data_IF_264552715301
#
_entry.id   IF_264552715301
#
_cell.length_a   1.000
_cell.length_b   1.000
_cell.length_c   1.000
_cell.angle_alpha   90.00
_cell.angle_beta   90.00
_cell.angle_gamma   90.00
#
_symmetry.space_group_name_H-M   'P 1'
#
loop_
_entity.id
_entity.type
_entity.pdbx_description
1 polymer ?
#
# COMPACT_ATOMS: atom_id res chain seq x y z
N UNK A 1 -24.74 30.38 -0.33
CA UNK A 1 -23.78 30.66 -0.11
C UNK A 1 -22.56 29.46 -0.80
N UNK A 2 -21.55 29.87 -1.31
CA UNK A 2 -20.78 28.88 -1.84
C UNK A 2 -20.53 27.36 -1.07
N UNK A 3 -21.18 27.37 0.45
CA UNK A 3 -20.65 26.75 1.12
C UNK A 3 -21.78 25.22 0.57
N UNK A 4 -23.16 25.98 0.43
CA UNK A 4 -24.40 25.40 0.29
C UNK A 4 -24.10 24.52 -0.80
N UNK A 5 -23.27 25.06 -2.19
CA UNK A 5 -23.42 24.17 -3.03
C UNK A 5 -22.64 23.04 -2.91
N UNK A 6 -21.61 23.23 -2.31
CA UNK A 6 -20.64 22.28 -1.88
C UNK A 6 -21.22 20.99 -1.57
N UNK A 7 -22.32 21.50 -0.26
CA UNK A 7 -22.84 20.37 0.53
C UNK A 7 -23.68 19.54 -0.66
N UNK A 8 -24.81 20.60 -1.18
CA UNK A 8 -25.40 19.05 -1.95
C UNK A 8 -25.09 18.94 -3.46
N UNK A 9 -23.50 19.27 -3.60
CA UNK A 9 -22.86 18.51 -4.70
C UNK A 9 -22.11 17.17 -3.66
N UNK A 10 -21.96 17.18 -2.27
CA UNK A 10 -21.42 15.76 -1.70
C UNK A 10 -22.69 15.04 -1.46
N UNK A 11 -23.76 15.59 -1.28
CA UNK A 11 -24.75 14.80 -0.99
C UNK A 11 -25.04 13.92 -2.14
N UNK A 12 -25.52 14.58 -3.62
CA UNK A 12 -25.31 13.70 -4.80
C UNK A 12 -24.35 12.88 -5.00
N UNK A 13 -23.00 13.32 -4.54
CA UNK A 13 -22.07 11.79 -4.48
C UNK A 13 -21.94 10.52 -3.40
N UNK A 14 -22.60 11.15 -2.56
CA UNK A 14 -23.07 10.09 -1.33
C UNK A 14 -24.23 9.39 -1.03
N UNK A 15 -25.07 9.19 -2.07
CA UNK A 15 -26.16 8.35 -2.26
C UNK A 15 -26.09 7.05 -2.09
N UNK A 16 -26.73 6.18 -1.02
CA UNK A 16 -26.39 5.08 -0.78
C UNK A 16 -27.14 4.04 -1.72
N UNK A 17 -27.74 4.63 -2.71
CA UNK A 17 -28.78 3.89 -4.00
C UNK A 17 -27.32 4.25 -5.04
N UNK A 18 -26.96 3.23 -5.58
CA UNK A 18 -25.90 4.07 -7.04
C UNK A 18 -26.40 4.45 -8.42
N UNK A 19 -27.98 4.09 -8.29
CA UNK A 19 -28.69 4.59 -9.61
C UNK A 19 -28.96 5.98 -9.39
N UNK A 20 -28.89 6.35 -8.57
CA UNK A 20 -29.35 7.93 -7.97
C UNK A 20 -28.09 8.75 -7.83
N UNK A 21 -27.54 8.15 -7.58
CA UNK A 21 -26.14 8.80 -7.34
C UNK A 21 -25.71 9.67 -8.94
N UNK A 22 -25.61 10.96 -8.62
CA UNK A 22 -24.72 11.58 -9.29
C UNK A 22 -23.51 10.91 -11.14
N UNK A 23 -24.18 11.19 -12.16
CA UNK A 23 -23.12 10.37 -13.07
C UNK A 23 -21.84 11.83 -13.20
N UNK A 24 -20.87 11.59 -13.93
CA UNK A 24 -19.87 12.61 -13.86
C UNK A 24 -20.38 13.93 -14.90
N UNK A 25 -20.99 13.54 -15.93
CA UNK A 25 -22.01 14.38 -16.64
C UNK A 25 -22.78 15.76 -16.18
N UNK A 26 -23.66 14.65 -14.76
CA UNK A 26 -24.15 15.39 -14.21
C UNK A 26 -23.35 16.56 -12.94
N UNK A 27 -22.39 15.56 -12.43
CA UNK A 27 -21.48 16.49 -11.83
C UNK A 27 -20.87 17.57 -12.12
N UNK A 28 -20.44 17.48 -13.45
CA UNK A 28 -19.75 18.44 -14.22
C UNK A 28 -20.82 20.08 -14.74
N UNK A 29 -22.50 19.60 -14.94
CA UNK A 29 -23.30 20.24 -14.81
C UNK A 29 -23.57 21.07 -13.56
N UNK A 30 -23.39 20.48 -12.52
CA UNK A 30 -23.49 20.93 -11.55
C UNK A 30 -23.32 22.97 -10.88
N UNK A 31 -23.92 23.52 -10.46
CA UNK A 31 -23.64 24.96 -10.52
C UNK A 31 -22.54 25.37 -9.60
N UNK A 32 -21.80 24.30 -8.60
CA UNK A 32 -20.62 24.53 -8.22
C UNK A 32 -19.31 24.76 -8.86
N UNK A 33 -19.40 23.88 -9.97
CA UNK A 33 -18.78 24.04 -11.32
C UNK A 33 -18.41 25.23 -12.36
N UNK A 34 -19.81 25.47 -12.38
CA UNK A 34 -20.57 26.92 -13.20
C UNK A 34 -19.89 27.97 -12.55
N UNK A 35 -19.89 28.18 -11.06
CA UNK A 35 -19.01 29.14 -10.31
C UNK A 35 -17.27 29.18 -10.48
N UNK A 36 -16.60 29.67 -11.45
CA UNK A 36 -15.25 29.36 -11.96
C UNK A 36 -14.87 30.69 -11.75
N UNK A 37 -14.08 31.07 -10.84
CA UNK A 37 -13.40 31.98 -10.53
C UNK A 37 -12.18 31.68 -10.66
N UNK A 38 -11.87 32.59 -11.99
CA UNK A 38 -10.60 32.16 -12.12
C UNK A 38 -10.06 33.18 -11.86
N UNK A 39 -8.64 33.05 -10.66
CA UNK A 39 -7.73 33.05 -9.66
C UNK A 39 -6.81 32.87 -10.79
N UNK A 40 -6.71 33.67 -11.94
CA UNK A 40 -5.57 33.48 -12.94
C UNK A 40 -4.25 34.13 -12.86
N UNK A 41 -3.56 33.66 -11.56
CA UNK A 41 -2.30 33.81 -11.74
C UNK A 41 -1.63 32.39 -11.13
N UNK A 42 -1.21 31.49 -11.83
CA UNK A 42 -0.48 30.62 -11.67
C UNK A 42 0.99 31.16 -11.44
N UNK A 43 1.67 32.06 -10.61
CA UNK A 43 3.30 32.34 -10.50
C UNK A 43 3.75 31.57 -10.84
N UNK A 44 4.86 31.61 -11.71
CA UNK A 44 6.20 30.78 -12.30
C UNK A 44 7.07 30.76 -10.36
N UNK A 45 6.45 29.44 -9.83
CA UNK A 45 8.08 29.18 -9.27
C UNK A 45 8.78 28.36 -9.33
N UNK A 46 9.90 28.88 -9.69
CA UNK A 46 11.30 27.65 -9.83
C UNK A 46 11.83 27.09 -8.81
N UNK A 47 11.46 26.85 -7.93
CA UNK A 47 11.66 25.71 -6.92
C UNK A 47 10.52 24.85 -6.99
N UNK A 48 8.81 25.51 -7.25
CA UNK A 48 8.03 23.83 -7.53
C UNK A 48 8.19 23.18 -8.92
N UNK A 49 9.10 23.87 -9.80
CA UNK A 49 9.50 23.13 -10.91
C UNK A 49 10.33 22.72 -10.84
N UNK A 50 11.57 22.60 -10.24
CA UNK A 50 12.89 22.50 -10.00
C UNK A 50 12.50 20.88 -9.25
N UNK A 51 11.53 21.03 -8.23
CA UNK A 51 10.99 19.77 -7.49
C UNK A 51 10.24 19.29 -8.44
N UNK A 52 9.25 19.15 -9.04
CA UNK A 52 8.78 18.76 -10.25
C UNK A 52 9.42 17.86 -11.06
N UNK A 53 10.83 18.21 -11.60
CA UNK A 53 11.71 17.82 -12.38
C UNK A 53 12.80 16.66 -11.90
N UNK A 54 13.06 17.01 -10.77
CA UNK A 54 13.74 16.06 -9.49
C UNK A 54 13.12 14.96 -9.72
N UNK A 55 11.55 15.15 -8.85
CA UNK A 55 10.92 13.81 -8.91
C UNK A 55 10.61 13.12 -10.19
N UNK A 56 10.14 13.70 -11.33
CA UNK A 56 10.38 13.21 -12.19
C UNK A 56 11.02 12.10 -12.73
N UNK A 57 12.50 12.55 -12.50
CA UNK A 57 14.23 11.89 -12.93
C UNK A 57 13.82 10.92 -11.86
N UNK A 58 13.65 11.01 -10.68
CA UNK A 58 13.77 10.04 -9.55
C UNK A 58 13.32 8.88 -10.08
N UNK A 59 11.94 9.22 -10.12
CA UNK A 59 10.57 8.43 -10.90
C UNK A 59 10.96 7.39 -11.47
N UNK A 60 11.27 8.40 -12.70
CA UNK A 60 11.84 7.55 -14.19
C UNK A 60 12.70 6.55 -13.41
N UNK A 61 14.22 7.35 -13.41
CA UNK A 61 15.07 5.89 -12.90
C UNK A 61 14.54 4.79 -12.07
N UNK A 62 13.99 5.14 -11.08
CA UNK A 62 13.50 3.91 -9.75
C UNK A 62 12.67 3.12 -11.16
N UNK A 63 11.35 3.69 -12.56
CA UNK A 63 10.81 2.79 -12.88
C UNK A 63 11.67 2.43 -13.85
N UNK A 64 13.02 2.71 -14.40
CA UNK A 64 13.75 1.77 -15.41
C UNK A 64 14.41 0.57 -14.94
N UNK A 65 14.94 0.90 -13.25
CA UNK A 65 16.06 0.11 -12.67
C UNK A 65 14.79 -1.26 -11.99
N UNK A 66 13.48 -0.80 -11.92
CA UNK A 66 12.72 -1.58 -10.72
C UNK A 66 12.22 -2.13 -12.17
N UNK A 67 11.94 -1.90 -13.45
CA UNK A 67 11.47 -2.58 -14.84
C UNK A 67 12.77 -4.05 -14.70
N UNK A 68 13.50 -3.53 -15.17
CA UNK A 68 15.10 -4.60 -15.68
C UNK A 68 15.33 -5.34 -14.24
N UNK A 69 14.74 -5.23 -13.53
CA UNK A 69 15.00 -6.00 -11.78
C UNK A 69 14.36 -7.15 -11.49
N UNK A 70 12.93 -6.65 -11.95
CA UNK A 70 12.18 -6.90 -10.92
C UNK A 70 11.19 -7.91 -11.59
N UNK A 71 10.93 -8.98 -11.77
CA UNK A 71 10.68 -10.20 -12.19
C UNK A 71 8.93 -9.73 -12.44
N UNK A 72 8.18 -9.85 -13.11
CA UNK A 72 6.71 -9.26 -13.04
C UNK A 72 5.83 -10.33 -11.94
N UNK A 73 5.94 -9.42 -10.85
CA UNK A 73 4.91 -10.47 -9.62
C UNK A 73 3.67 -10.96 -10.21
N UNK A 74 3.40 -12.00 -10.68
CA UNK A 74 1.36 -12.18 -11.22
C UNK A 74 1.06 -12.61 -10.28
N UNK A 75 -0.62 -12.61 -10.46
CA UNK A 75 -1.07 -12.48 -9.70
C UNK A 75 -1.27 -14.32 -8.72
N UNK A 76 -1.03 -15.32 -10.34
CA UNK A 76 -0.84 -16.30 -9.71
C UNK A 76 -0.19 -16.55 -9.38
N UNK A 77 1.11 -16.60 -9.21
CA UNK A 77 2.02 -16.79 -8.38
C UNK A 77 2.05 -15.83 -6.66
N UNK A 78 1.60 -14.87 -6.68
CA UNK A 78 1.07 -14.42 -5.34
C UNK A 78 0.13 -15.48 -4.57
N UNK A 79 -0.95 -16.27 -5.33
CA UNK A 79 -1.80 -17.11 -4.62
C UNK A 79 -1.51 -18.37 -4.51
N UNK A 80 -0.38 -18.72 -5.67
CA UNK A 80 0.18 -20.23 -5.28
C UNK A 80 1.10 -19.88 -4.30
N UNK A 81 2.44 -19.38 -4.27
CA UNK A 81 3.07 -19.34 -3.38
C UNK A 81 3.48 -17.94 -3.04
N UNK A 82 2.97 -17.23 -1.68
CA UNK A 82 3.17 -15.82 -1.36
C UNK A 82 4.70 -15.51 -0.94
N UNK A 83 5.38 -16.66 0.02
CA UNK A 83 6.48 -16.54 0.42
C UNK A 83 7.82 -16.97 -0.46
N UNK A 84 7.77 -17.84 -2.04
CA UNK A 84 8.02 -17.49 -3.37
C UNK A 84 9.29 -16.09 -3.16
N UNK A 85 8.11 -14.75 -3.20
CA UNK A 85 8.53 -13.74 -3.72
C UNK A 85 9.07 -12.87 -2.57
N UNK A 86 10.62 -12.41 -2.58
CA UNK A 86 10.92 -11.50 -1.16
C UNK A 86 10.38 -10.28 -1.06
N UNK A 87 9.70 -9.35 -1.91
CA UNK A 87 8.90 -8.28 -0.97
C UNK A 87 7.78 -8.73 -0.51
N UNK A 88 7.08 -9.74 -0.63
CA UNK A 88 5.63 -10.30 -0.27
C UNK A 88 5.96 -10.49 1.08
N UNK A 89 7.04 -11.79 0.98
CA UNK A 89 7.71 -12.27 2.45
C UNK A 89 7.79 -11.10 3.00
N UNK A 90 8.87 -10.20 2.88
CA UNK A 90 8.68 -9.23 3.82
C UNK A 90 7.77 -8.29 4.51
N UNK A 91 6.34 -8.20 3.38
CA UNK A 91 5.56 -7.30 3.99
C UNK A 91 4.63 -7.80 4.57
N UNK A 92 4.40 -9.00 4.70
CA UNK A 92 3.29 -9.86 5.79
C UNK A 92 4.19 -10.04 6.88
N UNK A 93 5.77 -10.30 6.56
CA UNK A 93 6.21 -10.65 8.40
C UNK A 93 5.99 -9.44 9.06
N UNK A 94 6.30 -8.37 7.82
CA UNK A 94 6.38 -6.93 8.92
C UNK A 94 4.56 -6.52 9.85
N UNK A 95 3.83 -7.44 8.74
CA UNK A 95 2.31 -7.15 9.32
C UNK A 95 1.96 -7.86 10.83
N UNK A 96 2.89 -9.21 10.30
CA UNK A 96 2.66 -10.26 11.49
C UNK A 96 3.98 -9.36 12.82
N UNK A 97 4.60 -8.80 12.35
CA UNK A 97 5.30 -8.42 13.50
C UNK A 97 4.63 -7.60 13.92
N UNK A 98 3.68 -6.25 13.36
CA UNK A 98 3.47 -5.45 13.76
C UNK A 98 2.16 -5.43 14.89
N UNK A 99 1.48 -6.95 14.27
CA UNK A 99 0.45 -7.54 15.61
C UNK A 99 0.76 -8.26 16.29
N UNK A 100 1.89 -8.82 16.29
CA UNK A 100 2.26 -10.06 17.29
C UNK A 100 3.51 -9.97 18.23
N UNK A 101 3.90 -8.29 17.63
CA UNK A 101 5.49 -8.02 18.21
C UNK A 101 5.27 -7.98 20.09
N UNK A 102 4.00 -8.03 20.22
CA UNK A 102 4.07 -7.96 21.29
C UNK A 102 4.23 -9.16 22.60
N UNK A 103 3.84 -9.86 21.83
CA UNK A 103 4.12 -11.43 22.57
C UNK A 103 5.31 -12.27 22.07
N UNK A 104 6.64 -10.90 21.49
CA UNK A 104 7.70 -11.12 21.49
C UNK A 104 8.42 -10.44 22.69
N UNK A 105 8.35 -11.05 23.62
CA UNK A 105 9.50 -10.93 24.65
C UNK A 105 10.83 -10.51 24.24
N UNK A 106 11.65 -9.74 24.99
CA UNK A 106 13.07 -9.08 24.93
C UNK A 106 14.17 -10.33 25.60
N UNK A 107 14.64 -11.12 25.34
CA UNK A 107 15.78 -11.97 25.93
C UNK A 107 16.62 -12.67 24.88
N UNK A 108 17.91 -12.83 25.61
CA UNK A 108 19.67 -12.80 24.82
C UNK A 108 19.01 -14.11 24.13
N UNK A 109 17.95 -15.34 24.81
CA UNK A 109 17.98 -16.49 23.51
C UNK A 109 16.59 -16.63 22.63
N UNK A 110 16.45 -15.41 22.06
CA UNK A 110 15.02 -15.58 21.23
C UNK A 110 15.67 -15.17 19.71
N UNK A 111 15.34 -16.43 18.82
CA UNK A 111 15.14 -16.43 17.26
C UNK A 111 13.59 -16.02 17.12
N UNK A 112 13.94 -15.03 16.12
CA UNK A 112 12.60 -14.10 15.89
C UNK A 112 11.71 -15.50 14.89
N UNK A 113 12.26 -16.31 14.23
CA UNK A 113 11.49 -17.46 13.42
C UNK A 113 10.74 -17.99 14.49
N UNK A 114 11.21 -18.39 15.34
CA UNK A 114 10.25 -19.44 16.56
C UNK A 114 8.96 -18.82 16.99
N UNK A 115 8.35 -18.11 16.22
CA UNK A 115 7.10 -17.26 15.84
C UNK A 115 6.27 -18.30 14.89
N UNK A 116 7.01 -18.51 14.01
CA UNK A 116 6.22 -19.00 12.61
C UNK A 116 7.37 -19.97 12.43
N UNK A 117 7.83 -21.24 13.30
CA UNK A 117 7.90 -22.72 13.42
C UNK A 117 6.50 -23.16 13.31
N UNK A 118 6.12 -23.96 12.79
CA UNK A 118 4.52 -25.16 12.28
C UNK A 118 5.13 -26.40 12.84
N UNK A 119 6.06 -26.64 13.54
CA UNK A 119 6.33 -27.70 13.95
C UNK A 119 6.67 -27.48 15.55
N UNK A 120 5.92 -28.28 16.58
CA UNK A 120 6.41 -28.30 17.81
C UNK A 120 7.39 -28.78 17.91
N UNK A 121 7.95 -27.85 19.07
CA UNK A 121 9.74 -27.94 19.26
C UNK A 121 9.96 -29.52 20.09
N UNK A 122 8.80 -30.27 20.47
CA UNK A 122 9.20 -31.50 21.05
C UNK A 122 9.09 -32.47 19.95
N UNK A 123 8.19 -32.46 18.88
CA UNK A 123 8.77 -33.01 17.33
C UNK A 123 10.35 -32.77 16.79
N UNK A 124 10.59 -31.55 17.03
CA UNK A 124 11.89 -31.07 16.13
C UNK A 124 13.01 -32.12 17.12
N UNK A 125 12.78 -31.25 18.56
CA UNK A 125 13.63 -32.41 19.28
C UNK A 125 13.28 -34.23 19.04
N UNK A 126 12.79 -34.63 19.16
CA UNK A 126 12.40 -36.19 18.61
C UNK A 126 13.00 -36.29 17.67
N UNK A 127 12.40 -35.62 16.46
CA UNK A 127 13.47 -35.80 15.22
C UNK A 127 14.99 -35.86 15.11
N UNK A 128 15.68 -34.57 15.97
CA UNK A 128 16.86 -34.57 15.88
C UNK A 128 17.14 -35.72 17.04
N UNK A 129 16.76 -36.53 17.83
CA UNK A 129 17.63 -37.46 19.13
C UNK A 129 17.78 -38.88 17.95
N UNK A 130 16.10 -38.89 17.01
CA UNK A 130 16.29 -39.94 15.61
C UNK A 130 17.50 -39.81 14.88
N UNK A 131 17.77 -38.44 14.33
CA UNK A 131 18.78 -38.35 13.67
C UNK A 131 20.53 -38.24 13.96
N UNK A 132 20.69 -39.06 15.29
CA UNK A 132 21.63 -39.27 15.84
C UNK A 132 22.65 -37.91 16.11
N UNK A 133 22.04 -36.62 16.03
CA UNK A 133 23.12 -35.60 16.44
C UNK A 133 23.20 -35.04 17.70
N UNK A 134 23.41 -36.10 18.44
CA UNK A 134 24.05 -35.88 19.89
C UNK A 134 24.77 -36.93 20.22
#
# INVERSE_FOLDING_TARGET
SRSDTVKDLISRFLVVDPQQRYTAGEALAHPFFQQYDVEEVRHFSPFRKFKVICLTVLASVRIYYQYRLVKSVTRELVVRDPYALKPIRKLIDACAFRTYRHWVKKGEAQNRAALFENTCKAILLTLAAEEGLF
#
